data_IF_362111454247
#
_entry.id   IF_362111454247
#
_cell.length_a   1.000
_cell.length_b   1.000
_cell.length_c   1.000
_cell.angle_alpha   90.00
_cell.angle_beta   90.00
_cell.angle_gamma   90.00
#
_symmetry.space_group_name_H-M   'P 1'
#
loop_
_entity.id
_entity.type
_entity.pdbx_description
1 polymer ?
#
# COMPACT_ATOMS: atom_id res chain seq x y z
N UNK A 1 -12.58 -28.54 -23.25
CA UNK A 1 -12.77 -27.36 -23.67
C UNK A 1 -11.57 -26.87 -22.37
N UNK A 2 -10.34 -26.71 -22.71
CA UNK A 2 -8.98 -26.30 -21.89
C UNK A 2 -9.20 -24.67 -21.41
N UNK A 3 -10.12 -24.28 -20.35
CA UNK A 3 -9.80 -22.96 -19.98
C UNK A 3 -7.94 -22.44 -19.85
N UNK A 4 -8.05 -21.99 -21.51
CA UNK A 4 -6.65 -20.97 -20.96
C UNK A 4 -6.77 -20.25 -19.85
N UNK A 5 -5.93 -20.42 -18.85
CA UNK A 5 -5.95 -19.46 -17.55
C UNK A 5 -4.83 -18.65 -17.59
N UNK A 6 -4.79 -17.18 -18.19
CA UNK A 6 -3.92 -16.24 -18.15
C UNK A 6 -2.95 -16.48 -16.71
N UNK A 7 -1.50 -16.86 -16.60
CA UNK A 7 -0.75 -16.52 -15.86
C UNK A 7 -0.09 -14.54 -15.21
N UNK A 8 -0.63 -14.38 -14.46
CA UNK A 8 0.62 -13.22 -13.70
C UNK A 8 1.83 -13.88 -13.38
N UNK A 9 2.58 -13.10 -14.11
CA UNK A 9 4.14 -13.58 -13.31
C UNK A 9 4.88 -12.45 -12.66
N UNK A 10 5.60 -12.44 -11.41
CA UNK A 10 5.82 -11.44 -10.74
C UNK A 10 7.17 -11.49 -10.75
N UNK A 11 8.27 -10.22 -11.16
CA UNK A 11 9.64 -9.99 -11.23
C UNK A 11 9.79 -9.60 -9.90
N UNK A 12 10.86 -10.12 -9.27
CA UNK A 12 11.10 -9.60 -7.84
C UNK A 12 12.65 -9.27 -8.14
N UNK A 13 13.55 -9.14 -8.91
CA UNK A 13 14.63 -8.58 -9.32
C UNK A 13 15.44 -7.43 -8.73
N UNK A 14 14.46 -6.67 -9.55
CA UNK A 14 14.35 -5.02 -9.00
C UNK A 14 14.60 -4.83 -7.32
N UNK A 15 14.05 -5.88 -6.69
CA UNK A 15 13.30 -5.66 -4.69
C UNK A 15 14.57 -4.59 -4.39
N UNK A 16 15.48 -5.61 -4.32
CA UNK A 16 16.56 -4.97 -3.58
C UNK A 16 17.15 -3.62 -4.00
N UNK A 17 17.13 -3.18 -5.24
CA UNK A 17 17.52 -1.69 -5.65
C UNK A 17 16.35 -0.43 -5.74
N UNK A 18 14.91 -1.10 -5.49
CA UNK A 18 13.50 -0.37 -5.75
C UNK A 18 13.84 0.38 -4.34
N UNK A 19 13.16 1.96 -5.06
CA UNK A 19 13.29 2.72 -4.01
C UNK A 19 12.03 2.97 -3.12
N UNK A 20 11.98 3.27 -2.28
CA UNK A 20 10.99 3.50 -1.06
C UNK A 20 10.53 4.84 -0.81
N UNK A 21 9.67 5.15 -1.79
CA UNK A 21 9.17 6.48 -1.51
C UNK A 21 7.60 6.54 -0.54
N UNK A 22 7.55 7.27 0.85
CA UNK A 22 6.70 7.93 1.32
C UNK A 22 5.14 7.17 1.12
N UNK A 23 4.40 6.25 1.26
CA UNK A 23 2.73 6.04 1.48
C UNK A 23 1.96 6.49 1.89
N UNK A 24 0.99 6.98 1.24
CA UNK A 24 0.00 7.61 1.90
C UNK A 24 -1.45 6.88 1.74
N UNK A 25 -2.12 6.82 2.27
CA UNK A 25 -3.56 6.41 2.49
C UNK A 25 -4.36 7.40 2.89
N UNK A 26 -5.00 8.37 1.55
CA UNK A 26 -5.98 8.96 2.40
C UNK A 26 -7.33 8.96 2.40
N UNK A 27 -8.38 9.49 3.09
CA UNK A 27 -9.53 9.14 3.31
C UNK A 27 -11.05 9.55 2.25
N UNK A 28 -10.20 9.60 0.64
CA UNK A 28 -11.00 10.27 -0.23
C UNK A 28 -10.54 9.30 -1.65
N UNK A 29 -11.64 9.58 -2.14
CA UNK A 29 -11.27 9.08 -3.87
C UNK A 29 -10.78 10.48 -4.60
N UNK A 30 -9.96 9.62 -5.59
CA UNK A 30 -8.81 11.00 -6.50
C UNK A 30 -8.98 10.11 -7.63
N UNK A 31 -10.26 10.42 -8.42
CA UNK A 31 -10.19 10.21 -10.12
C UNK A 31 -9.05 9.99 -11.37
N UNK A 32 -8.32 11.34 -10.13
CA UNK A 32 -7.10 11.19 -11.80
C UNK A 32 -5.66 10.10 -11.32
N UNK A 33 -5.59 9.30 -12.03
CA UNK A 33 -4.94 8.33 -11.54
C UNK A 33 -3.01 8.95 -12.74
N UNK A 34 -1.99 9.23 -12.43
CA UNK A 34 -1.02 9.90 -12.40
C UNK A 34 -0.26 10.48 -11.80
N UNK A 35 0.86 11.57 -12.09
CA UNK A 35 2.02 12.29 -11.54
C UNK A 35 1.25 13.33 -11.21
N UNK A 36 1.73 13.36 -9.18
CA UNK A 36 0.90 14.64 -8.80
C UNK A 36 2.63 15.00 -7.68
N UNK A 37 2.47 16.80 -7.69
CA UNK A 37 3.18 17.29 -6.96
C UNK A 37 3.53 17.52 -5.37
N UNK A 38 3.62 15.75 -4.99
CA UNK A 38 2.93 15.43 -3.98
C UNK A 38 4.01 16.25 -2.83
N UNK A 39 4.97 15.96 -2.84
CA UNK A 39 6.56 16.63 -1.93
C UNK A 39 6.49 18.37 -1.59
N UNK A 40 5.98 19.03 -2.85
CA UNK A 40 5.40 20.40 -2.76
C UNK A 40 4.17 20.60 -2.15
N UNK A 41 3.05 20.33 -2.18
CA UNK A 41 1.96 20.54 -1.61
C UNK A 41 1.33 19.54 -0.70
N UNK A 42 1.72 18.07 -0.19
CA UNK A 42 1.26 17.53 0.59
C UNK A 42 2.22 17.19 1.71
N UNK A 43 3.26 16.75 1.08
CA UNK A 43 4.44 16.65 1.97
C UNK A 43 5.03 17.33 2.80
N UNK A 44 5.54 18.53 1.93
CA UNK A 44 5.86 19.77 2.84
C UNK A 44 5.15 20.06 3.52
N UNK A 45 3.63 20.57 4.31
CA UNK A 45 2.79 21.04 5.09
C UNK A 45 2.44 19.74 6.04
N UNK A 46 2.90 18.15 5.94
CA UNK A 46 2.52 17.93 7.13
C UNK A 46 2.96 18.24 8.39
N UNK A 47 2.36 18.20 9.60
CA UNK A 47 3.00 18.99 10.91
C UNK A 47 3.08 17.54 11.55
N UNK A 48 3.94 17.21 12.33
CA UNK A 48 4.68 16.08 13.18
C UNK A 48 4.71 16.17 14.54
N UNK A 49 3.85 16.15 15.53
CA UNK A 49 3.61 16.52 16.85
C UNK A 49 3.49 15.37 18.02
N UNK A 50 4.51 14.94 18.46
CA UNK A 50 3.92 13.55 19.30
C UNK A 50 3.04 12.46 19.08
N UNK A 51 3.58 11.89 17.92
CA UNK A 51 3.16 11.18 17.20
C UNK A 51 1.57 11.09 16.73
N UNK A 52 1.29 12.12 16.55
CA UNK A 52 0.10 12.74 15.64
C UNK A 52 0.37 13.68 14.48
N UNK A 53 0.41 13.01 13.41
CA UNK A 53 0.61 13.67 12.20
C UNK A 53 -0.71 14.48 11.51
N UNK A 54 -0.53 15.68 10.91
CA UNK A 54 -1.69 16.92 10.75
C UNK A 54 -1.57 17.04 9.15
N UNK A 55 -2.23 17.43 8.50
CA UNK A 55 -2.14 17.95 6.80
C UNK A 55 -3.33 18.84 6.42
N UNK A 56 -3.31 19.31 5.80
CA UNK A 56 -4.74 19.79 5.16
C UNK A 56 -4.87 19.05 3.29
N UNK A 57 -5.83 18.97 2.90
CA UNK A 57 -5.88 18.34 1.68
C UNK A 57 -7.40 18.65 1.17
N UNK A 58 -7.27 19.30 -0.01
CA UNK A 58 -8.50 20.57 -0.74
C UNK A 58 -9.32 21.06 0.21
N UNK A 59 -8.29 22.09 1.85
CA UNK A 59 -9.26 22.75 2.58
C UNK A 59 -10.01 21.82 3.90
N UNK A 60 -9.26 20.48 3.92
CA UNK A 60 -9.79 19.71 5.00
C UNK A 60 -9.03 19.18 6.10
N UNK A 61 -9.21 19.35 7.07
CA UNK A 61 -7.89 19.03 8.01
C UNK A 61 -7.79 17.02 7.97
N UNK A 62 -6.96 16.68 8.12
CA UNK A 62 -6.39 15.04 8.06
C UNK A 62 -5.57 14.99 9.51
N UNK A 63 -5.92 13.81 9.85
CA UNK A 63 -5.16 13.32 11.29
C UNK A 63 -4.39 12.13 10.62
N UNK A 64 -3.38 11.59 11.01
CA UNK A 64 -2.68 10.55 10.72
C UNK A 64 -2.07 9.80 11.56
N UNK A 65 -1.46 8.57 11.32
CA UNK A 65 -0.68 7.85 11.94
C UNK A 65 0.33 6.93 11.22
N UNK A 66 1.35 6.28 11.19
CA UNK A 66 2.13 5.37 10.76
C UNK A 66 1.62 4.43 11.25
N UNK A 67 0.84 3.28 10.17
CA UNK A 67 0.64 1.76 10.09
C UNK A 67 1.71 0.87 9.36
N UNK A 68 2.82 0.11 9.93
CA UNK A 68 3.54 -0.51 9.81
C UNK A 68 3.17 -1.74 9.33
N UNK A 69 4.12 -2.01 8.18
CA UNK A 69 3.52 -4.11 7.52
C UNK A 69 3.86 -4.70 8.76
N UNK A 70 3.08 -5.83 8.98
CA UNK A 70 3.66 -6.78 9.64
C UNK A 70 4.84 -7.37 9.24
N UNK A 71 5.10 -8.29 10.68
CA UNK A 71 6.35 -8.93 10.90
C UNK A 71 7.00 -9.55 10.27
N UNK A 72 8.05 -9.63 9.26
CA UNK A 72 8.68 -10.34 8.22
C UNK A 72 7.92 -10.40 6.71
N UNK A 73 6.72 -9.35 6.65
CA UNK A 73 6.27 -9.22 5.55
C UNK A 73 6.96 -7.61 4.93
N UNK A 74 6.83 -6.86 4.14
CA UNK A 74 7.51 -5.71 3.07
C UNK A 74 5.91 -6.18 2.16
N UNK A 75 5.58 -4.17 1.99
CA UNK A 75 4.66 -3.64 1.25
C UNK A 75 5.63 -3.68 -0.68
N UNK A 76 4.99 -4.19 -1.62
CA UNK A 76 5.28 -4.06 -2.82
C UNK A 76 4.34 -3.14 -3.63
N UNK A 77 4.83 -2.31 -4.84
CA UNK A 77 4.61 -1.63 -5.93
C UNK A 77 4.36 -1.98 -7.05
N UNK A 78 3.54 -2.47 -7.42
CA UNK A 78 3.86 -3.45 -8.70
C UNK A 78 3.51 -2.00 -9.78
N UNK A 79 4.09 -2.45 -11.16
CA UNK A 79 4.14 -2.06 -12.27
C UNK A 79 3.89 -3.11 -13.22
N UNK A 80 2.62 -2.89 -14.22
CA UNK A 80 2.78 -3.72 -15.44
C UNK A 80 3.24 -3.20 -16.64
N UNK A 81 4.28 -4.36 -16.99
CA UNK A 81 5.25 -4.25 -18.13
C UNK A 81 5.04 -3.41 -19.42
N UNK A 82 4.00 -4.52 -19.86
CA UNK A 82 3.09 -4.40 -20.91
C UNK A 82 1.42 -4.44 -21.15
N UNK A 83 0.87 -3.21 -21.13
CA UNK A 83 -1.07 -3.82 -21.11
C UNK A 83 -1.24 -5.07 -22.03
N UNK A 84 -1.63 -6.07 -21.21
CA UNK A 84 -2.23 -6.92 -21.98
C UNK A 84 -3.11 -6.30 -23.11
N UNK A 85 -3.70 -6.95 -24.35
CA UNK A 85 -4.17 -6.78 -25.50
C UNK A 85 -5.91 -7.55 -25.05
N UNK A 86 -6.11 -8.77 -23.86
CA UNK A 86 -7.20 -9.24 -23.65
C UNK A 86 -6.75 -9.94 -22.22
N UNK A 87 -7.79 -10.64 -21.53
CA UNK A 87 -8.07 -10.75 -20.54
C UNK A 87 -7.11 -12.75 -20.59
N UNK A 88 -6.88 -12.99 -21.54
CA UNK A 88 -6.01 -14.27 -21.78
C UNK A 88 -4.81 -14.67 -22.39
N UNK A 89 -4.37 -13.38 -22.30
CA UNK A 89 -2.61 -13.20 -22.18
C UNK A 89 -2.19 -13.00 -20.54
N UNK A 90 -1.04 -13.51 -21.01
CA UNK A 90 -0.29 -13.91 -19.69
C UNK A 90 0.52 -12.47 -19.34
N UNK A 91 0.66 -12.09 -18.05
CA UNK A 91 0.96 -10.80 -17.52
C UNK A 91 1.81 -10.83 -16.65
N UNK A 92 2.91 -10.00 -17.04
CA UNK A 92 4.27 -9.55 -16.44
C UNK A 92 3.94 -8.50 -15.85
N UNK A 93 4.04 -8.34 -14.53
CA UNK A 93 4.63 -7.14 -13.34
C UNK A 93 5.48 -7.15 -12.76
N UNK A 94 6.19 -5.82 -12.43
CA UNK A 94 7.39 -5.66 -12.04
C UNK A 94 7.72 -4.82 -10.61
N UNK A 95 8.50 -5.00 -9.52
CA UNK A 95 8.49 -3.93 -8.80
C UNK A 95 8.74 -2.84 -9.07
N UNK A 96 7.91 -1.56 -8.59
CA UNK A 96 8.28 0.09 -8.69
C UNK A 96 8.99 -0.26 -7.54
N UNK A 97 8.36 0.00 -6.49
CA UNK A 97 8.58 0.71 -5.14
C UNK A 97 8.59 -0.21 -4.52
N UNK A 98 9.42 -0.40 -2.79
CA UNK A 98 8.73 -0.84 -1.69
C UNK A 98 8.96 0.07 -0.42
N UNK A 99 7.89 -0.49 0.54
CA UNK A 99 7.50 0.25 1.49
C UNK A 99 7.19 -0.68 2.95
N UNK A 100 7.28 -0.14 4.08
CA UNK A 100 7.91 -1.14 5.53
C UNK A 100 6.22 -0.40 6.14
N UNK A 101 6.61 1.15 5.78
CA UNK A 101 5.20 1.62 6.35
C UNK A 101 4.42 2.13 5.59
N UNK A 102 2.87 2.31 5.72
CA UNK A 102 1.78 3.65 4.96
C UNK A 102 1.53 4.60 6.20
N UNK A 103 1.41 6.30 5.75
CA UNK A 103 1.11 6.92 6.56
C UNK A 103 -0.55 6.59 6.41
N UNK A 104 -1.12 6.33 7.02
CA UNK A 104 -2.71 6.27 7.08
C UNK A 104 -3.38 7.42 7.62
N UNK A 105 -4.23 8.44 6.72
CA UNK A 105 -4.92 9.30 7.21
C UNK A 105 -6.07 9.44 7.16
N UNK A 106 -7.05 9.72 8.02
CA UNK A 106 -8.30 10.03 8.35
C UNK A 106 -8.94 11.25 9.07
N UNK A 107 -10.47 11.23 8.42
CA UNK A 107 -11.07 12.81 8.31
C UNK A 107 -11.13 13.35 9.73
N UNK A 108 -10.63 14.71 10.30
CA UNK A 108 -11.03 15.36 11.78
C UNK A 108 -10.35 14.16 12.95
N UNK A 109 -11.02 13.09 12.72
CA UNK A 109 -10.73 12.24 13.96
C UNK A 109 -8.94 11.49 14.07
N UNK A 110 -8.17 10.98 15.08
CA UNK A 110 -7.12 10.61 14.81
C UNK A 110 -7.39 8.76 14.35
N UNK A 111 -6.95 7.96 13.70
CA UNK A 111 -6.31 6.81 13.26
C UNK A 111 -6.60 5.61 14.68
N UNK A 112 -7.11 4.87 15.00
CA UNK A 112 -7.43 4.29 16.03
C UNK A 112 -7.48 2.96 15.68
N UNK A 113 -7.62 1.58 16.63
CA UNK A 113 -7.73 0.30 16.61
C UNK A 113 -8.60 -0.20 15.68
N UNK A 114 -9.42 0.38 15.48
CA UNK A 114 -10.93 -0.50 14.76
C UNK A 114 -10.87 0.14 13.35
N UNK A 115 -9.74 0.89 12.69
CA UNK A 115 -9.71 1.26 11.24
C UNK A 115 -9.71 0.05 10.70
N UNK A 116 -9.91 -0.02 9.59
CA UNK A 116 -9.85 -1.35 8.82
C UNK A 116 -8.49 -1.83 8.11
N UNK A 117 -7.60 -0.67 8.04
CA UNK A 117 -6.44 -0.69 7.68
C UNK A 117 -5.31 -1.70 8.48
N UNK A 118 -5.71 -0.77 9.98
CA UNK A 118 -5.19 -1.21 10.77
C UNK A 118 -5.56 -2.59 11.67
N UNK A 119 -6.57 -3.02 11.40
CA UNK A 119 -7.20 -4.13 11.37
C UNK A 119 -6.97 -5.36 10.66
N UNK A 120 -6.48 -5.09 8.95
CA UNK A 120 -6.36 -5.76 8.14
C UNK A 120 -4.71 -6.10 8.44
N UNK A 121 -3.68 -5.44 8.90
CA UNK A 121 -2.36 -5.56 9.31
C UNK A 121 -2.49 -6.68 10.50
N UNK A 122 -3.64 -7.05 11.33
CA UNK A 122 -3.80 -8.30 12.19
C UNK A 122 -3.85 -10.10 11.17
N UNK A 123 -4.10 -9.92 9.67
CA UNK A 123 -4.69 -10.96 9.35
C UNK A 123 -2.89 -11.90 9.05
N UNK A 124 -2.52 -11.36 8.56
CA UNK A 124 -1.19 -12.49 8.32
C UNK A 124 -0.28 -13.05 9.69
N UNK A 125 -0.91 -12.73 10.42
CA UNK A 125 -0.18 -13.28 11.68
C UNK A 125 -1.04 -14.71 12.00
N UNK A 126 -2.58 -13.97 11.92
CA UNK A 126 -3.83 -14.89 12.21
C UNK A 126 -3.74 -15.87 10.95
N UNK A 127 -3.33 -15.98 9.49
CA UNK A 127 -3.47 -16.40 8.36
C UNK A 127 -2.19 -17.72 8.92
N UNK A 128 -1.68 -17.44 8.98
CA UNK A 128 -0.18 -17.83 9.26
C UNK A 128 -0.19 -19.35 10.51
N UNK A 129 -1.24 -19.22 11.54
CA UNK A 129 -1.91 -19.82 12.34
C UNK A 129 -2.98 -20.87 12.11
N UNK A 130 -3.76 -20.30 10.87
CA UNK A 130 -5.16 -20.87 10.31
C UNK A 130 -4.48 -22.31 9.32
N UNK A 131 -3.24 -21.92 8.56
CA UNK A 131 -2.56 -22.15 7.04
C UNK A 131 -1.08 -22.90 7.59
N UNK A 132 -0.95 -23.12 8.97
CA UNK A 132 0.44 -23.82 9.44
C UNK A 132 0.49 -25.61 9.50
N UNK A 133 1.56 -26.12 9.42
CA UNK A 133 1.69 -27.80 9.34
C UNK A 133 0.71 -27.94 10.42
N UNK A 134 0.07 -29.18 10.98
CA UNK A 134 0.04 -29.64 11.81
C UNK A 134 0.63 -30.58 12.09
N UNK A 135 1.50 -30.38 13.92
CA UNK A 135 1.99 -31.51 14.40
C UNK A 135 1.31 -32.68 14.30
N UNK A 136 2.35 -33.87 14.39
CA UNK A 136 1.65 -35.36 14.44
C UNK A 136 1.38 -35.46 15.94
#
# INVERSE_FOLDING_TARGET
MSSNCSVTTLQLDSVSQAERPPVHLLPCEIEHDGPAEVSQFFTATIKDRKHEKTVSFRGRGLKGQEVSCPQGYTGLVLREVNKPGSDQEDRTVKVSSVFHNVTYWNLETPPNSDDGIVMAMAWPDLAEAIHGPVDD
#
